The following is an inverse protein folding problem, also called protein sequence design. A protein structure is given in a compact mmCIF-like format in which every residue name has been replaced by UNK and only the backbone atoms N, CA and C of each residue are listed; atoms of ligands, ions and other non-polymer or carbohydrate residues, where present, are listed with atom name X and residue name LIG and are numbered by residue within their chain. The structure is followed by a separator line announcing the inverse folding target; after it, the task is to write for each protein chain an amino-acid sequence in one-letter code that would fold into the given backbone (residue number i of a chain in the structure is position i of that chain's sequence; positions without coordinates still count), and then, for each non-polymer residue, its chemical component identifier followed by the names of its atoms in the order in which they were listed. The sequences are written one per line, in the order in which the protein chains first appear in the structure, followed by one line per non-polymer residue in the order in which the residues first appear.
data_IF_358875017413
#
_entry.id   IF_358875017413
#
_cell.length_a   1.000
_cell.length_b   1.000
_cell.length_c   1.000
_cell.angle_alpha   90.00
_cell.angle_beta   90.00
_cell.angle_gamma   90.00
#
_symmetry.space_group_name_H-M   'P 1'
#
loop_
_entity.id
_entity.type
_entity.pdbx_description
1 polymer ?
#
# COMPACT_ATOMS: atom_id res chain seq x y z
N UNK A 1 -6.49 20.09 -5.69
CA UNK A 1 -6.83 19.18 -3.86
C UNK A 1 -5.26 20.17 -3.43
N UNK A 2 -5.08 20.04 -2.36
CA UNK A 2 -4.16 19.85 -1.81
C UNK A 2 -4.01 18.37 -1.05
N UNK A 3 -3.05 17.61 -1.45
CA UNK A 3 -3.03 16.10 -0.74
C UNK A 3 -3.42 15.79 0.81
N UNK A 4 -3.00 17.24 1.43
CA UNK A 4 -3.62 17.32 2.92
C UNK A 4 -4.90 17.12 2.82
N UNK A 5 -5.63 18.00 2.33
CA UNK A 5 -6.78 17.73 2.56
C UNK A 5 -7.55 16.65 2.18
N UNK A 6 -7.31 15.89 1.04
CA UNK A 6 -7.77 14.58 0.53
C UNK A 6 -7.24 13.35 1.59
N UNK A 7 -6.11 13.48 2.04
CA UNK A 7 -6.02 12.71 3.31
C UNK A 7 -7.00 12.75 4.56
N UNK A 8 -6.83 13.60 4.75
CA UNK A 8 -7.84 14.38 5.82
C UNK A 8 -9.59 13.69 5.61
N UNK A 9 -10.31 13.73 4.22
CA UNK A 9 -10.98 13.39 3.88
C UNK A 9 -11.27 11.71 4.00
N UNK A 10 -10.18 11.32 3.22
CA UNK A 10 -9.45 9.32 3.43
C UNK A 10 -9.93 9.37 5.07
N UNK A 11 -9.48 10.25 6.02
CA UNK A 11 -9.25 9.14 7.31
C UNK A 11 -10.65 9.67 8.24
N UNK A 12 -11.06 10.72 7.58
CA UNK A 12 -12.53 11.37 8.12
C UNK A 12 -13.57 9.86 7.93
N UNK A 13 -13.60 9.56 6.69
CA UNK A 13 -14.21 8.05 6.47
C UNK A 13 -13.98 6.86 6.39
N UNK A 14 -12.76 7.02 7.50
CA UNK A 14 -12.34 5.56 8.08
C UNK A 14 -11.19 4.75 7.84
N UNK A 15 -10.34 5.61 6.96
CA UNK A 15 -9.28 4.74 5.95
C UNK A 15 -8.46 4.63 7.33
N UNK A 16 -7.52 3.44 7.19
CA UNK A 16 -6.87 3.41 8.29
C UNK A 16 -5.40 3.20 8.12
N UNK A 17 -4.97 3.34 6.64
CA UNK A 17 -3.90 2.77 5.99
C UNK A 17 -3.33 3.71 4.87
N UNK A 18 -2.76 4.60 4.97
CA UNK A 18 -2.68 5.28 3.64
C UNK A 18 -1.14 5.14 2.51
N UNK A 19 -0.95 4.87 1.69
CA UNK A 19 0.28 5.10 1.34
C UNK A 19 0.51 6.73 0.05
N UNK A 20 1.69 7.15 0.25
CA UNK A 20 1.98 8.15 -0.40
C UNK A 20 2.88 7.62 -1.41
N UNK A 21 2.69 7.79 -3.00
CA UNK A 21 3.78 7.46 -3.63
C UNK A 21 3.39 8.75 -4.67
N UNK A 22 4.99 9.39 -4.79
CA UNK A 22 5.42 9.76 -6.34
C UNK A 22 6.32 9.57 -7.21
N UNK A 23 5.91 9.49 -7.94
CA UNK A 23 7.03 8.87 -8.99
C UNK A 23 6.79 9.91 -10.52
N UNK A 24 6.62 11.33 -10.35
CA UNK A 24 6.46 12.11 -11.30
C UNK A 24 7.68 13.03 -11.39
N UNK A 25 8.66 13.10 -10.62
CA UNK A 25 9.51 13.84 -9.80
C UNK A 25 10.46 13.58 -9.11
N UNK A 26 11.38 12.28 -9.66
CA UNK A 26 12.11 11.57 -8.62
C UNK A 26 13.27 12.37 -8.62
N UNK A 27 13.55 13.88 -8.94
CA UNK A 27 14.88 14.46 -9.00
C UNK A 27 14.30 15.23 -7.66
N UNK A 28 13.50 15.50 -7.32
CA UNK A 28 13.14 16.40 -6.22
C UNK A 28 12.52 15.66 -4.79
N UNK A 29 13.47 14.95 -4.17
CA UNK A 29 13.14 14.09 -2.88
C UNK A 29 12.63 15.28 -1.70
N UNK A 30 13.34 16.42 -1.93
CA UNK A 30 13.17 17.08 -1.04
C UNK A 30 11.25 17.94 -0.67
N UNK A 31 10.78 17.65 -1.89
CA UNK A 31 9.68 17.96 -2.18
C UNK A 31 8.50 17.04 -1.72
N UNK A 32 9.04 15.60 -2.01
CA UNK A 32 8.27 14.11 -1.58
C UNK A 32 8.41 14.31 0.51
N UNK A 33 9.39 14.32 0.47
CA UNK A 33 9.75 14.57 2.23
C UNK A 33 9.22 15.60 3.07
N UNK A 34 8.84 16.74 2.03
CA UNK A 34 7.66 17.66 2.87
C UNK A 34 6.45 17.07 2.76
N UNK A 35 5.79 16.75 1.80
CA UNK A 35 4.86 16.00 1.56
C UNK A 35 4.65 14.86 2.77
N UNK A 36 5.66 14.32 3.00
CA UNK A 36 5.41 13.08 3.57
C UNK A 36 5.11 13.51 5.38
N UNK A 37 6.04 14.78 5.62
CA UNK A 37 5.80 15.25 7.16
C UNK A 37 4.88 16.11 7.04
N UNK A 38 4.05 16.66 6.56
CA UNK A 38 2.79 17.36 6.22
C UNK A 38 1.57 16.03 6.56
N UNK A 39 1.85 15.13 6.14
CA UNK A 39 1.52 13.61 5.93
C UNK A 39 1.21 13.02 7.28
N UNK A 40 2.22 13.33 7.94
CA UNK A 40 2.53 12.53 9.02
C UNK A 40 1.97 13.08 10.66
N UNK A 41 2.06 14.53 10.31
CA UNK A 41 1.57 15.40 11.29
C UNK A 41 0.20 15.39 11.44
N UNK A 42 -0.06 15.09 10.04
CA UNK A 42 -2.06 15.16 10.13
C UNK A 42 -2.62 13.93 10.12
N UNK A 43 -1.46 12.38 10.09
CA UNK A 43 -1.99 11.25 10.67
C UNK A 43 -1.69 11.09 11.92
N UNK A 44 -0.97 11.46 12.20
CA UNK A 44 -0.69 10.76 13.90
C UNK A 44 -1.42 10.88 14.82
N UNK A 45 -1.47 9.22 15.23
CA UNK A 45 -2.85 8.28 15.80
C UNK A 45 -3.95 8.35 15.42
N UNK A 46 -4.07 8.37 13.77
CA UNK A 46 -5.56 8.34 13.37
C UNK A 46 -5.10 6.89 12.13
N UNK A 47 -3.78 7.34 11.13
CA UNK A 47 -3.95 5.93 10.42
C UNK A 47 -2.51 5.70 10.34
N UNK A 48 -1.95 4.43 9.23
CA UNK A 48 -0.87 4.56 9.13
C UNK A 48 -0.03 5.41 7.54
N UNK A 49 1.11 5.65 7.65
CA UNK A 49 1.31 6.47 6.67
C UNK A 49 2.51 5.47 6.26
N UNK A 50 2.73 5.16 4.91
CA UNK A 50 3.23 4.37 4.25
C UNK A 50 3.81 5.07 3.21
N UNK A 51 5.13 4.78 3.40
CA UNK A 51 5.87 5.37 1.74
C UNK A 51 6.19 4.79 0.95
N UNK A 52 5.96 5.06 -0.72
CA UNK A 52 6.03 3.78 -1.76
C UNK A 52 7.93 4.10 -1.95
N UNK A 53 8.31 2.90 -2.17
CA UNK A 53 9.84 2.54 -2.37
C UNK A 53 10.79 3.37 -1.38
N UNK A 54 10.55 4.48 -0.81
CA UNK A 54 11.36 5.51 -0.58
C UNK A 54 11.67 5.07 1.28
N UNK A 55 12.73 4.29 1.36
CA UNK A 55 13.20 3.96 2.96
C UNK A 55 13.90 4.90 3.66
N UNK A 56 14.60 5.43 2.96
CA UNK A 56 15.54 6.87 3.57
C UNK A 56 14.37 8.30 3.70
N UNK A 57 13.34 8.94 2.60
CA UNK A 57 12.27 9.31 3.23
C UNK A 57 10.83 8.65 4.32
N UNK A 58 10.74 7.10 4.53
CA UNK A 58 10.01 7.02 5.40
C UNK A 58 10.98 7.61 6.80
N UNK A 59 11.83 6.70 7.07
CA UNK A 59 12.67 7.57 8.32
C UNK A 59 13.28 8.78 8.31
N UNK A 60 13.15 9.71 7.35
CA UNK A 60 13.31 11.13 7.65
C UNK A 60 11.73 12.06 7.87
N UNK A 61 11.05 11.37 7.38
CA UNK A 61 9.67 11.55 7.62
C UNK A 61 8.84 11.11 8.88
N UNK A 62 9.73 10.23 9.68
CA UNK A 62 9.23 9.39 10.84
C UNK A 62 7.80 8.47 10.28
N UNK A 63 7.81 8.26 9.08
CA UNK A 63 6.31 6.96 8.72
C UNK A 63 6.43 5.87 9.11
N UNK A 64 5.78 5.07 9.36
CA UNK A 64 5.22 4.15 10.01
C UNK A 64 5.70 2.40 9.29
N UNK A 65 5.88 3.06 7.93
CA UNK A 65 6.52 2.26 6.92
C UNK A 65 7.24 2.44 5.63
N UNK A 66 7.24 1.30 4.64
CA UNK A 66 7.59 1.49 3.37
C UNK A 66 6.66 0.30 2.99
N UNK A 67 6.55 0.57 1.54
CA UNK A 67 5.60 -0.62 0.71
C UNK A 67 7.05 -0.18 -0.48
N UNK A 68 7.48 -1.85 -1.09
CA UNK A 68 8.51 -2.12 -1.85
C UNK A 68 8.52 -2.78 -3.04
N UNK A 69 8.51 -2.64 -4.02
CA UNK A 69 8.01 -3.54 -5.61
C UNK A 69 9.46 -4.18 -5.70
N UNK A 70 9.88 -5.41 -6.85
CA UNK A 70 10.57 -6.41 -6.88
C UNK A 70 11.84 -5.74 -7.68
N UNK A 71 11.89 -4.47 -8.08
CA UNK A 71 12.89 -3.67 -8.26
C UNK A 71 13.78 -2.85 -7.56
N UNK A 72 13.17 -2.73 -6.60
CA UNK A 72 13.05 -1.46 -5.40
C UNK A 72 14.50 -2.04 -4.55
N UNK A 73 14.58 -1.39 -3.35
CA UNK A 73 15.54 -1.72 -2.24
C UNK A 73 14.58 -3.21 -1.81
N UNK A 74 15.55 -4.19 -1.54
CA UNK A 74 15.45 -5.31 -0.98
C UNK A 74 14.87 -5.38 0.04
N UNK A 75 13.57 -6.23 0.91
CA UNK A 75 13.14 -6.46 2.00
C UNK A 75 13.80 -6.85 3.32
N UNK A 76 14.68 -7.19 3.14
CA UNK A 76 16.09 -7.61 3.75
C UNK A 76 16.94 -6.52 3.77
N UNK A 77 17.35 -5.46 2.80
CA UNK A 77 17.84 -4.61 3.39
C UNK A 77 17.19 -3.58 4.12
N UNK A 78 16.12 -3.27 3.70
CA UNK A 78 15.36 -2.36 4.04
C UNK A 78 14.93 -2.42 5.76
N UNK A 79 15.25 -3.99 6.32
CA UNK A 79 14.69 -4.12 7.61
C UNK A 79 16.01 -4.13 8.27
N UNK A 80 17.04 -4.41 8.03
CA UNK A 80 18.36 -4.04 8.38
C UNK A 80 18.58 -2.26 8.67
N UNK A 81 18.59 -1.82 7.77
CA UNK A 81 18.17 -0.23 8.40
C UNK A 81 17.61 0.24 8.88
N UNK A 82 16.15 -0.23 8.84
CA UNK A 82 15.00 0.09 10.18
C UNK A 82 16.11 -0.34 11.19
N UNK A 83 16.28 -1.50 11.98
CA UNK A 83 17.57 -2.44 13.07
C UNK A 83 18.20 -1.82 13.50
N UNK A 84 19.12 -0.74 12.51
CA UNK A 84 19.76 0.09 13.11
C UNK A 84 19.29 1.57 13.57
N UNK A 85 18.39 2.04 13.53
CA UNK A 85 17.70 3.10 13.69
C UNK A 85 17.03 2.94 15.78
N UNK A 86 17.98 3.46 17.02
CA UNK A 86 17.48 2.41 17.41
C UNK A 86 16.71 3.93 18.45
N UNK A 87 15.17 3.99 17.72
CA UNK A 87 13.97 4.92 18.24
C UNK A 87 12.95 4.30 18.73
N UNK A 88 12.91 2.97 18.74
CA UNK A 88 12.19 2.04 19.78
C UNK A 88 10.87 1.54 19.09
N UNK A 89 10.92 2.30 17.71
CA UNK A 89 9.66 1.76 16.53
C UNK A 89 10.11 0.91 15.77
N UNK A 90 8.88 -0.07 15.75
CA UNK A 90 8.97 -0.63 14.61
C UNK A 90 7.77 -0.50 13.30
N UNK A 91 8.86 -0.19 11.87
CA UNK A 91 8.79 0.00 11.01
C UNK A 91 8.00 -1.06 9.59
N UNK A 92 6.85 -0.86 8.85
CA UNK A 92 6.19 -2.12 8.66
C UNK A 92 7.05 -1.64 7.30
N UNK A 93 6.79 -3.13 6.72
CA UNK A 93 7.40 -2.89 5.26
C UNK A 93 6.48 -4.12 4.64
N UNK A 94 5.96 -3.36 3.58
CA UNK A 94 5.03 -4.41 2.55
C UNK A 94 5.67 -4.56 1.56
N UNK A 95 5.22 -5.78 0.71
CA UNK A 95 6.01 -5.82 -0.76
C UNK A 95 4.63 -6.61 -1.73
N UNK A 96 5.46 -6.09 -2.92
CA UNK A 96 4.69 -5.88 -4.31
C UNK A 96 4.48 -7.22 -4.62
N UNK A 97 3.76 -8.42 -5.31
CA UNK A 97 4.20 -9.07 -5.90
C UNK A 97 2.66 -9.37 -7.49
N UNK A 98 3.04 -9.80 -8.36
CA UNK A 98 2.33 -10.27 -9.70
C UNK A 98 2.32 -11.23 -9.94
N UNK A 99 2.34 -12.69 -9.42
CA UNK A 99 2.19 -14.20 -9.26
C UNK A 99 2.61 -14.90 -7.88
N UNK A 100 1.57 -15.94 -8.51
CA UNK A 100 2.18 -17.14 -7.08
C UNK A 100 3.15 -17.46 -6.56
N UNK A 101 4.27 -17.32 -7.58
CA UNK A 101 5.82 -17.79 -7.21
C UNK A 101 5.84 -16.70 -6.66
N UNK A 102 6.04 -15.54 -6.61
CA UNK A 102 6.64 -14.32 -6.24
C UNK A 102 5.98 -14.46 -4.59
N UNK A 103 4.38 -14.73 -4.61
CA UNK A 103 4.06 -14.72 -3.25
C UNK A 103 5.05 -15.79 -2.31
N UNK A 104 4.89 -16.94 -2.81
CA UNK A 104 5.59 -18.14 -2.10
C UNK A 104 7.00 -17.71 -1.65
N UNK A 105 7.90 -16.81 -2.84
CA UNK A 105 9.27 -16.29 -2.27
C UNK A 105 9.15 -15.25 -1.30
N UNK A 106 8.56 -14.57 -1.06
CA UNK A 106 7.42 -13.23 -0.36
C UNK A 106 7.51 -13.56 1.42
N UNK A 107 7.05 -15.01 1.81
CA UNK A 107 6.37 -15.61 2.51
C UNK A 107 7.89 -15.88 3.70
N UNK A 108 8.89 -15.89 3.43
CA UNK A 108 10.34 -16.43 3.76
C UNK A 108 11.29 -14.98 3.81
N UNK A 109 10.54 -13.49 3.57
CA UNK A 109 11.09 -12.39 3.13
C UNK A 109 10.70 -11.71 5.01
N UNK A 110 11.70 -10.63 5.77
CA UNK A 110 11.39 -9.97 6.49
C UNK A 110 10.09 -8.75 6.44
N UNK A 111 9.21 -9.12 5.66
CA UNK A 111 8.10 -8.66 5.16
C UNK A 111 6.74 -8.69 6.28
N UNK A 112 5.85 -7.60 6.40
CA UNK A 112 4.70 -7.90 7.27
C UNK A 112 3.40 -8.10 6.56
N UNK A 113 3.56 -7.28 5.43
CA UNK A 113 2.41 -7.83 4.15
C UNK A 113 2.59 -7.95 2.84
N UNK A 114 1.92 -8.78 2.32
CA UNK A 114 2.11 -9.13 1.09
C UNK A 114 1.02 -8.36 0.07
N UNK A 115 1.31 -7.97 -0.84
CA UNK A 115 0.34 -7.12 -2.23
C UNK A 115 0.38 -7.97 -2.94
N UNK A 116 -0.71 -8.69 -3.32
CA UNK A 116 -0.71 -9.27 -5.31
C UNK A 116 -1.66 -8.51 -5.98
N UNK A 117 -1.04 -8.63 -7.35
CA UNK A 117 -2.08 -7.41 -8.16
C UNK A 117 -1.13 -7.50 -9.56
N UNK A 118 -1.63 -7.00 -10.41
CA UNK A 118 -3.34 -6.06 -10.65
C UNK A 118 -4.46 -7.31 -11.31
N UNK A 119 -5.55 -7.04 -9.99
CA UNK A 119 -6.36 -8.08 -9.69
C UNK A 119 -7.28 -7.65 -11.19
N UNK A 120 -7.37 -6.65 -11.90
CA UNK A 120 -8.19 -6.32 -12.54
C UNK A 120 -7.51 -5.61 -13.53
N UNK A 121 -7.64 -5.13 -14.82
CA UNK A 121 -6.96 -4.07 -15.31
C UNK A 121 -6.87 -2.70 -15.07
N UNK A 122 -5.75 -1.93 -15.15
CA UNK A 122 -5.44 -1.09 -14.76
C UNK A 122 -5.35 0.24 -15.52
N UNK A 123 -5.10 0.88 -15.57
CA UNK A 123 -4.33 2.79 -15.81
C UNK A 123 -3.09 3.16 -14.80
N UNK A 124 -3.53 3.28 -13.36
CA UNK A 124 -2.84 3.70 -12.62
C UNK A 124 -1.14 3.66 -12.70
N UNK A 125 -0.91 2.46 -13.31
CA UNK A 125 0.59 2.52 -13.58
C UNK A 125 0.86 1.86 -15.01
N UNK A 126 1.91 3.17 -15.30
CA UNK A 126 2.33 2.78 -17.27
C UNK A 126 2.58 2.12 -17.97
N UNK A 127 3.02 1.17 -17.48
CA UNK A 127 3.79 -0.55 -17.57
C UNK A 127 3.28 -1.48 -16.89
N UNK A 128 1.13 -2.04 -16.11
CA UNK A 128 0.77 -2.38 -15.25
C UNK A 128 1.57 -4.37 -16.21
N UNK A 129 1.90 -4.71 -14.91
CA UNK A 129 2.00 -6.23 -15.09
C UNK A 129 0.62 -6.87 -15.47
N UNK A 130 0.90 -7.98 -15.87
CA UNK A 130 -0.38 -9.28 -16.51
C UNK A 130 -1.67 -9.52 -15.04
N UNK A 131 -2.74 -9.37 -15.38
CA UNK A 131 -4.00 -9.47 -14.90
C UNK A 131 -3.66 -11.28 -13.99
N UNK A 132 -3.76 -10.61 -12.85
CA UNK A 132 -3.18 -12.49 -11.76
C UNK A 132 -5.26 -12.41 -11.69
N UNK A 133 -6.19 -11.77 -12.07
CA UNK A 133 -7.43 -12.30 -11.42
C UNK A 133 -7.85 -13.08 -10.41
N UNK A 134 -9.06 -13.16 -9.99
CA UNK A 134 -9.54 -13.71 -8.60
C UNK A 134 -9.32 -14.78 -8.00
N UNK A 135 -8.65 -15.33 -9.11
CA UNK A 135 -8.06 -17.05 -9.07
C UNK A 135 -6.69 -16.52 -8.47
N UNK A 136 -5.92 -15.92 -9.29
CA UNK A 136 -4.61 -15.23 -8.44
C UNK A 136 -4.65 -14.75 -6.87
N UNK A 137 -6.21 -14.09 -7.11
CA UNK A 137 -5.98 -13.84 -5.53
C UNK A 137 -6.22 -15.23 -4.44
N UNK A 138 -6.80 -16.07 -4.93
CA UNK A 138 -7.30 -16.97 -4.11
C UNK A 138 -6.11 -18.27 -3.82
N UNK A 139 -5.44 -18.25 -5.38
CA UNK A 139 -3.86 -18.93 -4.53
C UNK A 139 -3.27 -18.25 -3.87
N UNK A 140 -2.82 -17.45 -4.12
CA UNK A 140 -2.11 -16.73 -3.27
C UNK A 140 -2.34 -16.16 -1.81
N UNK A 141 -3.64 -16.50 -1.14
CA UNK A 141 -4.13 -16.20 -0.05
C UNK A 141 -3.95 -18.04 0.97
N UNK A 142 -4.04 -18.93 -0.25
CA UNK A 142 -3.68 -20.25 0.21
C UNK A 142 -2.06 -20.23 0.59
N UNK A 143 -1.31 -19.59 0.14
CA UNK A 143 -0.03 -19.68 -0.42
C UNK A 143 1.10 -18.77 0.91
N UNK A 144 0.08 -17.58 1.56
CA UNK A 144 1.02 -17.03 2.74
C UNK A 144 0.13 -17.41 3.57
N UNK A 145 0.47 -17.00 5.11
CA UNK A 145 0.30 -16.27 6.21
C UNK A 145 0.19 -14.95 6.68
N UNK A 146 1.11 -14.10 5.62
CA UNK A 146 0.76 -13.19 6.07
C UNK A 146 -0.62 -11.79 5.64
N UNK A 147 -0.49 -10.92 5.97
CA UNK A 147 -1.98 -9.97 5.13
C UNK A 147 -1.84 -9.81 3.93
N UNK A 148 -2.67 -10.53 3.09
CA UNK A 148 -3.07 -10.15 1.75
C UNK A 148 -3.58 -9.18 1.57
N UNK A 149 -2.92 -8.37 1.09
CA UNK A 149 -3.25 -6.99 0.06
C UNK A 149 -3.77 -6.99 -1.47
N UNK A 150 -4.73 -7.06 -1.78
CA UNK A 150 -5.05 -7.10 -3.23
C UNK A 150 -4.95 -5.80 -3.88
N UNK A 151 -4.66 -5.30 -4.65
CA UNK A 151 -4.68 -4.05 -5.64
C UNK A 151 -4.70 -4.48 -7.04
N UNK A 152 -5.17 -3.35 -7.78
CA UNK A 152 -5.17 -3.27 -9.25
C UNK A 152 -6.24 -3.33 -9.82
N UNK A 153 -7.23 -1.98 -10.44
CA UNK A 153 -8.65 -2.38 -10.62
C UNK A 153 -9.85 -2.44 -9.48
N UNK A 154 -9.76 -2.10 -8.84
CA UNK A 154 -10.33 -2.70 -7.34
C UNK A 154 -11.47 -1.26 -7.39
N UNK A 155 -12.77 -1.67 -7.76
CA UNK A 155 -13.99 -0.44 -7.48
C UNK A 155 -14.91 -1.13 -6.77
N UNK A 156 -15.59 -0.25 -6.18
CA UNK A 156 -16.97 -0.30 -5.15
C UNK A 156 -17.59 -1.55 -5.53
N UNK A 157 -17.33 -1.73 -6.99
CA UNK A 157 -18.25 -3.01 -7.72
C UNK A 157 -17.98 -3.98 -7.52
N UNK A 158 -16.18 -4.06 -7.71
CA UNK A 158 -15.84 -5.50 -7.68
C UNK A 158 -15.06 -5.93 -6.17
N UNK A 159 -15.20 -4.69 -5.53
CA UNK A 159 -13.89 -5.26 -4.04
C UNK A 159 -14.96 -6.64 -3.32
N UNK A 160 -16.36 -6.89 -3.51
CA UNK A 160 -16.67 -7.63 -2.95
C UNK A 160 -16.53 -9.20 -3.21
N UNK A 161 -15.96 -9.31 -4.48
CA UNK A 161 -15.50 -10.58 -5.04
C UNK A 161 -14.41 -10.53 -4.74
N UNK A 162 -13.12 -9.66 -4.68
CA UNK A 162 -11.80 -9.42 -3.90
C UNK A 162 -11.96 -9.67 -2.73
N UNK A 163 -12.73 -9.73 -1.87
CA UNK A 163 -12.99 -10.08 -0.10
C UNK A 163 -13.18 -11.52 -0.67
N UNK A 164 -14.60 -12.32 -1.28
CA UNK A 164 -14.69 -13.51 -1.21
C UNK A 164 -13.46 -14.41 -1.80
N UNK A 165 -12.24 -13.82 -2.90
CA UNK A 165 -11.36 -14.51 -2.96
C UNK A 165 -10.11 -14.85 -1.77
N UNK A 166 -10.48 -13.84 -1.03
CA UNK A 166 -9.57 -14.38 0.37
C UNK A 166 -8.57 -13.00 0.86
N UNK A 167 -8.55 -11.97 -0.05
CA UNK A 167 -8.15 -10.89 0.16
C UNK A 167 -8.28 -10.36 1.68
N UNK A 168 -7.41 -9.96 3.01
CA UNK A 168 -7.29 -9.18 3.87
C UNK A 168 -7.94 -7.83 4.03
N UNK A 169 -7.31 -7.27 2.45
CA UNK A 169 -7.57 -5.58 2.53
C UNK A 169 -7.68 -5.41 1.46
N UNK A 170 -8.08 -4.64 0.32
CA UNK A 170 -8.07 -3.50 -0.67
C UNK A 170 -6.88 -2.52 -0.74
N UNK A 171 -6.26 -2.53 -1.69
CA UNK A 171 -5.41 -0.68 -2.12
C UNK A 171 -5.87 -0.25 -3.10
N UNK A 172 -6.63 0.43 -3.12
CA UNK A 172 -7.96 1.29 -4.29
C UNK A 172 -6.94 2.84 -4.28
N UNK A 173 -7.19 3.13 -5.76
CA UNK A 173 -6.50 4.94 -6.16
C UNK A 173 -7.71 5.60 -6.59
N UNK A 174 -7.95 4.88 -8.15
CA UNK A 174 -8.97 5.41 -8.67
C UNK A 174 -9.82 6.10 -8.53
N UNK A 175 -10.73 4.78 -7.93
CA UNK A 175 -12.03 4.76 -7.11
C UNK A 175 -12.13 6.00 -6.55
N UNK A 176 -11.40 6.25 -5.39
CA UNK A 176 -11.50 7.49 -4.47
C UNK A 176 -11.56 9.11 -5.01
N UNK A 177 -11.11 9.01 -6.03
CA UNK A 177 -10.59 10.19 -6.63
C UNK A 177 -12.22 11.24 -6.42
N UNK A 178 -13.06 11.09 -7.35
CA UNK A 178 -14.14 12.03 -7.44
C UNK A 178 -14.91 11.63 -5.99
N UNK A 179 -15.59 11.13 -5.03
CA UNK A 179 -15.55 11.02 -3.74
C UNK A 179 -14.81 10.60 -2.88
N UNK A 180 -14.23 11.01 -2.14
CA UNK A 180 -12.90 10.26 -1.60
C UNK A 180 -13.92 9.31 -0.30
N UNK A 181 -14.66 10.62 0.53
CA UNK A 181 -14.98 9.73 2.20
C UNK A 181 -16.56 9.09 1.39
N UNK A 182 -17.43 9.29 0.44
CA UNK A 182 -18.04 8.36 -0.12
C UNK A 182 -17.83 7.04 -0.56
N UNK A 183 -16.70 7.18 -1.04
CA UNK A 183 -16.31 5.86 -1.69
C UNK A 183 -15.19 5.01 -0.65
N UNK A 184 -14.55 5.20 0.56
CA UNK A 184 -14.19 4.96 1.52
C UNK A 184 -15.16 4.19 2.37
N UNK A 185 -16.30 5.05 2.73
CA UNK A 185 -17.59 4.53 3.43
C UNK A 185 -18.09 2.92 3.08
N UNK A 186 -18.91 3.10 0.95
CA UNK A 186 -19.08 2.55 0.23
C UNK A 186 -18.23 1.06 0.37
N UNK A 187 -16.70 1.21 0.62
CA UNK A 187 -15.57 -0.03 0.69
C UNK A 187 -15.93 -0.68 2.21
N UNK A 188 -15.75 0.24 2.70
CA UNK A 188 -16.03 -0.73 4.24
C UNK A 188 -16.88 -0.79 4.68
N UNK A 189 -18.17 -0.61 4.26
CA UNK A 189 -19.15 -1.46 4.29
C UNK A 189 -19.35 -2.90 3.22
N UNK A 190 -18.57 -3.03 3.02
CA UNK A 190 -18.42 -3.88 1.72
C UNK A 190 -17.63 -4.82 2.29
N UNK A 191 -16.88 -4.80 3.40
CA UNK A 191 -15.03 -5.10 3.19
C UNK A 191 -15.32 -5.22 4.95
N UNK A 192 -15.92 -5.10 6.14
CA UNK A 192 -16.72 -5.33 6.72
C UNK A 192 -15.30 -4.61 8.27
#
# INVERSE_FOLDING_TARGET
MAIARYAEELIAAGATLIQIRDKSQPEQPMRFLSCARELRQLMLDKATLIINDRVDICLAADADGVHLGQDDLSPESARKIFDRVRDGKTRLIGFSTHNLSQVIAAESLPVDYIAIGPVFATGSKANPDPVVGLEGVRQAQQATKKPLIAIGGITRQNCSQVKAAGADAVAVISDLLESPAKAVADFLRVLG
#
